data_IF_548641635919
#
_entry.id   IF_548641635919
#
_cell.length_a   1.000
_cell.length_b   1.000
_cell.length_c   1.000
_cell.angle_alpha   90.00
_cell.angle_beta   90.00
_cell.angle_gamma   90.00
#
_symmetry.space_group_name_H-M   'P 1'
#
loop_
_entity.id
_entity.type
_entity.pdbx_description
1 polymer ?
#
# COMPACT_ATOMS: atom_id res chain seq x y z
N UNK A 1 -76.64 24.13 -36.46
CA UNK A 1 -76.05 23.48 -38.29
C UNK A 1 -74.49 24.44 -38.62
N UNK A 2 -74.69 25.64 -38.11
CA UNK A 2 -73.63 26.81 -38.30
C UNK A 2 -72.30 26.99 -37.85
N UNK A 3 -72.72 26.44 -36.51
CA UNK A 3 -71.86 26.55 -35.00
C UNK A 3 -71.09 25.43 -35.03
N UNK A 4 -71.54 24.23 -35.37
CA UNK A 4 -71.04 23.14 -34.84
C UNK A 4 -69.64 23.04 -35.80
N UNK A 5 -70.24 23.49 -36.93
CA UNK A 5 -68.93 23.60 -38.16
C UNK A 5 -67.69 24.41 -37.97
N UNK A 6 -68.41 25.50 -37.49
CA UNK A 6 -67.22 25.99 -36.57
C UNK A 6 -66.29 25.67 -35.60
N UNK A 7 -66.82 25.21 -34.75
CA UNK A 7 -66.09 23.85 -33.82
C UNK A 7 -65.17 22.86 -34.19
N UNK A 8 -65.60 22.49 -35.19
CA UNK A 8 -64.86 21.35 -35.84
C UNK A 8 -63.52 21.93 -36.84
N UNK A 9 -63.60 22.84 -37.34
CA UNK A 9 -63.01 23.92 -38.17
C UNK A 9 -61.48 23.89 -36.67
N UNK A 10 -62.36 24.18 -35.61
CA UNK A 10 -61.12 24.87 -34.67
C UNK A 10 -60.51 23.92 -34.08
N UNK A 11 -60.83 22.75 -33.89
CA UNK A 11 -60.35 21.45 -33.26
C UNK A 11 -59.17 20.99 -34.26
N UNK A 12 -59.70 20.47 -36.17
CA UNK A 12 -58.90 20.72 -37.30
C UNK A 12 -57.59 21.54 -37.35
N UNK A 13 -57.59 22.70 -36.97
CA UNK A 13 -56.64 23.79 -36.69
C UNK A 13 -55.79 23.89 -35.94
N UNK A 14 -55.99 23.50 -34.56
CA UNK A 14 -55.60 23.09 -33.18
C UNK A 14 -54.73 22.17 -33.85
N UNK A 15 -54.96 21.05 -33.89
CA UNK A 15 -54.20 19.80 -34.04
C UNK A 15 -53.25 20.16 -35.01
N UNK A 16 -53.19 20.51 -36.33
CA UNK A 16 -52.16 21.34 -37.00
C UNK A 16 -51.47 22.15 -36.73
N UNK A 17 -51.84 23.12 -35.60
CA UNK A 17 -50.62 24.09 -35.11
C UNK A 17 -49.88 22.93 -34.39
N UNK A 18 -50.35 22.12 -33.22
CA UNK A 18 -49.84 21.20 -32.36
C UNK A 18 -48.54 20.25 -33.51
N UNK A 19 -49.04 20.18 -34.65
CA UNK A 19 -47.97 19.46 -35.51
C UNK A 19 -47.06 20.44 -35.76
N UNK A 20 -47.21 21.11 -36.56
CA UNK A 20 -46.48 21.93 -37.11
C UNK A 20 -45.51 22.88 -35.89
N UNK A 21 -46.08 23.03 -34.60
CA UNK A 21 -45.57 23.72 -33.51
C UNK A 21 -44.43 22.41 -33.52
N UNK A 22 -44.59 20.95 -33.22
CA UNK A 22 -43.79 20.37 -32.37
C UNK A 22 -42.41 19.87 -33.92
N UNK A 23 -42.13 20.24 -35.51
CA UNK A 23 -41.51 20.29 -36.07
C UNK A 23 -40.61 21.21 -35.94
N UNK A 24 -40.98 22.30 -34.97
CA UNK A 24 -39.98 23.52 -34.90
C UNK A 24 -39.27 23.39 -33.66
N UNK A 25 -39.55 22.40 -32.66
CA UNK A 25 -38.32 22.69 -31.49
C UNK A 25 -37.27 21.88 -31.58
N UNK A 26 -36.41 22.35 -30.81
CA UNK A 26 -35.02 22.10 -30.87
C UNK A 26 -34.34 21.25 -29.18
N UNK A 27 -34.82 21.33 -28.23
CA UNK A 27 -34.59 21.00 -26.81
C UNK A 27 -36.07 20.40 -26.28
N UNK A 28 -35.69 19.52 -25.12
CA UNK A 28 -36.68 19.12 -23.96
C UNK A 28 -37.45 20.16 -23.41
N UNK A 29 -36.88 21.43 -23.38
CA UNK A 29 -37.37 22.30 -22.49
C UNK A 29 -38.35 23.70 -23.68
N UNK A 30 -37.86 23.59 -24.61
CA UNK A 30 -38.77 24.09 -25.57
C UNK A 30 -40.46 23.45 -26.05
N UNK A 31 -39.86 21.94 -25.60
CA UNK A 31 -41.02 21.28 -26.03
C UNK A 31 -42.05 21.01 -24.43
N UNK A 32 -41.47 21.44 -23.18
CA UNK A 32 -42.45 20.83 -22.12
C UNK A 32 -43.06 22.87 -22.27
N UNK A 33 -42.65 24.08 -22.63
CA UNK A 33 -42.83 25.33 -22.75
C UNK A 33 -44.42 25.25 -23.52
N UNK A 34 -43.95 24.29 -24.62
CA UNK A 34 -44.96 24.28 -25.87
C UNK A 34 -46.01 23.19 -25.35
N UNK A 35 -46.11 22.19 -24.86
CA UNK A 35 -46.89 21.10 -23.58
C UNK A 35 -47.57 21.82 -22.94
N UNK A 36 -47.39 22.26 -22.27
CA UNK A 36 -47.59 22.86 -20.82
C UNK A 36 -48.38 24.02 -21.50
N UNK A 37 -48.55 25.01 -22.12
CA UNK A 37 -49.18 25.99 -23.65
C UNK A 37 -50.45 25.37 -23.82
N UNK A 38 -50.50 24.41 -23.97
CA UNK A 38 -51.58 23.33 -24.70
C UNK A 38 -52.56 22.44 -23.46
N UNK A 39 -51.50 21.52 -22.72
CA UNK A 39 -52.51 20.60 -22.08
C UNK A 39 -52.24 21.20 -20.66
N UNK A 40 -51.84 22.01 -19.47
CA UNK A 40 -51.22 22.10 -18.52
C UNK A 40 -51.82 23.39 -18.11
N UNK A 41 -52.69 23.99 -17.14
CA UNK A 41 -53.48 24.43 -16.18
C UNK A 41 -54.73 25.10 -16.86
N UNK A 42 -55.28 26.19 -16.45
CA UNK A 42 -56.48 26.24 -16.27
C UNK A 42 -56.15 27.77 -17.71
N UNK A 43 -55.87 27.85 -17.97
CA UNK A 43 -55.44 28.85 -19.16
C UNK A 43 -54.66 27.67 -20.39
N UNK A 44 -54.55 27.14 -20.47
CA UNK A 44 -54.43 26.12 -21.64
C UNK A 44 -55.45 25.96 -22.55
N UNK A 45 -55.06 25.90 -24.11
CA UNK A 45 -55.56 26.14 -24.78
C UNK A 45 -56.87 24.81 -25.30
N UNK A 46 -56.53 23.49 -24.80
CA UNK A 46 -57.62 22.57 -24.39
C UNK A 46 -58.35 22.96 -23.34
N UNK A 47 -58.00 23.54 -22.32
CA UNK A 47 -58.95 24.02 -20.97
C UNK A 47 -60.17 24.96 -21.57
N UNK A 48 -59.40 25.91 -22.73
CA UNK A 48 -60.88 27.28 -22.69
C UNK A 48 -61.23 26.62 -23.75
N UNK A 49 -61.52 25.65 -25.01
CA UNK A 49 -61.72 24.49 -25.53
C UNK A 49 -63.49 23.68 -24.67
N UNK A 50 -62.72 23.47 -23.72
CA UNK A 50 -63.24 22.32 -22.60
C UNK A 50 -64.69 23.47 -22.21
N UNK A 51 -63.88 24.93 -21.74
CA UNK A 51 -64.85 26.13 -21.08
C UNK A 51 -66.21 26.81 -21.87
N UNK A 52 -65.55 26.27 -23.33
CA UNK A 52 -66.78 27.10 -24.44
C UNK A 52 -67.89 26.15 -24.70
N UNK A 53 -67.84 24.84 -24.09
CA UNK A 53 -68.36 23.67 -24.36
C UNK A 53 -69.78 24.43 -23.36
N UNK A 54 -69.96 24.92 -22.56
CA UNK A 54 -70.65 25.48 -21.37
C UNK A 54 -71.87 26.88 -22.62
N UNK A 55 -71.43 26.79 -23.16
CA UNK A 55 -72.07 27.99 -24.28
C UNK A 55 -72.75 27.12 -25.08
N UNK A 56 -72.83 26.25 -25.45
CA UNK A 56 -73.44 25.37 -25.91
C UNK A 56 -74.98 24.80 -25.83
N UNK A 57 -75.82 24.22 -26.64
CA UNK A 57 -76.90 23.66 -26.49
C UNK A 57 -76.60 22.09 -26.21
N UNK A 58 -77.69 21.98 -24.89
CA UNK A 58 -77.64 20.57 -23.78
C UNK A 58 -77.04 19.73 -24.82
N UNK A 59 -78.24 19.60 -25.94
CA UNK A 59 -78.08 18.13 -27.02
C UNK A 59 -76.58 18.21 -27.74
N UNK A 60 -75.84 19.03 -28.52
CA UNK A 60 -74.53 19.45 -28.60
C UNK A 60 -73.19 19.14 -27.76
N UNK A 61 -73.47 19.34 -26.08
CA UNK A 61 -72.86 19.07 -24.78
C UNK A 61 -71.36 18.22 -24.76
N UNK A 62 -72.37 16.97 -25.13
CA UNK A 62 -71.84 15.69 -25.43
C UNK A 62 -71.10 15.29 -26.70
N UNK A 63 -71.18 15.29 -27.83
CA UNK A 63 -70.68 15.18 -29.24
C UNK A 63 -69.51 15.81 -28.89
N UNK A 64 -69.56 17.28 -28.56
CA UNK A 64 -67.93 18.56 -28.65
C UNK A 64 -67.84 18.29 -27.53
N UNK A 65 -67.85 17.54 -26.23
CA UNK A 65 -66.88 17.22 -24.83
C UNK A 65 -66.30 16.29 -25.26
N UNK A 66 -67.30 14.79 -26.46
CA UNK A 66 -66.29 13.07 -26.79
C UNK A 66 -65.16 13.90 -27.23
N UNK A 67 -65.48 15.14 -28.88
CA UNK A 67 -64.71 15.04 -29.85
C UNK A 67 -63.00 16.51 -28.66
N UNK A 68 -63.44 16.99 -28.11
CA UNK A 68 -62.62 17.53 -27.12
C UNK A 68 -61.31 16.84 -26.32
N UNK A 69 -61.91 15.56 -25.64
CA UNK A 69 -61.44 14.47 -24.97
C UNK A 69 -60.26 13.66 -26.51
N UNK A 70 -61.27 12.90 -26.92
CA UNK A 70 -59.86 12.82 -28.16
C UNK A 70 -58.93 13.73 -29.08
N UNK A 71 -59.38 14.41 -28.85
CA UNK A 71 -57.90 16.05 -28.85
C UNK A 71 -56.57 15.76 -27.93
N UNK A 72 -57.28 15.45 -27.16
CA UNK A 72 -56.81 15.65 -25.66
C UNK A 72 -55.68 14.38 -25.41
N UNK A 73 -56.30 13.31 -25.91
CA UNK A 73 -55.42 12.20 -25.59
C UNK A 73 -54.69 11.98 -26.92
N UNK A 74 -55.02 12.49 -28.38
CA UNK A 74 -53.90 12.74 -29.36
C UNK A 74 -53.10 13.23 -28.98
N UNK A 75 -53.59 14.39 -28.75
CA UNK A 75 -52.13 15.62 -28.25
C UNK A 75 -50.97 14.84 -26.82
N UNK A 76 -51.96 14.10 -26.07
CA UNK A 76 -50.76 13.32 -24.82
C UNK A 76 -49.78 12.35 -25.78
N UNK A 77 -50.42 11.58 -26.63
CA UNK A 77 -49.73 10.73 -27.29
C UNK A 77 -48.58 11.51 -28.22
N UNK A 78 -49.01 12.24 -29.02
CA UNK A 78 -48.16 12.80 -29.82
C UNK A 78 -47.09 13.97 -29.26
N UNK A 79 -47.07 14.93 -27.99
CA UNK A 79 -46.30 15.22 -26.93
C UNK A 79 -45.28 14.20 -26.28
N UNK A 80 -45.92 12.94 -25.99
CA UNK A 80 -45.35 11.95 -25.37
C UNK A 80 -44.02 11.33 -26.65
N UNK A 81 -44.80 11.20 -27.66
CA UNK A 81 -43.70 10.59 -28.54
C UNK A 81 -42.93 11.61 -29.09
N UNK A 82 -42.62 13.04 -29.13
CA UNK A 82 -41.93 13.72 -29.18
C UNK A 82 -40.80 13.97 -28.22
N UNK A 83 -41.40 13.67 -27.02
CA UNK A 83 -40.65 13.67 -25.89
C UNK A 83 -39.46 12.54 -25.88
N UNK A 84 -39.99 11.44 -25.95
CA UNK A 84 -38.91 10.15 -26.70
C UNK A 84 -38.15 10.13 -27.20
N UNK A 85 -38.10 11.02 -28.59
CA UNK A 85 -37.55 11.95 -29.45
C UNK A 85 -36.59 12.09 -28.94
N UNK A 86 -36.90 13.61 -28.31
CA UNK A 86 -36.08 14.81 -28.14
C UNK A 86 -35.22 14.13 -27.08
N UNK A 87 -35.46 13.06 -25.97
CA UNK A 87 -34.52 12.14 -25.19
C UNK A 87 -33.88 11.65 -25.91
N UNK A 88 -34.00 10.38 -27.12
CA UNK A 88 -32.81 9.58 -27.61
C UNK A 88 -32.12 10.51 -28.69
N UNK A 89 -32.42 12.03 -29.15
CA UNK A 89 -31.57 12.76 -29.65
C UNK A 89 -30.62 13.58 -28.80
N UNK A 90 -31.00 14.00 -27.93
CA UNK A 90 -30.50 14.69 -26.70
C UNK A 90 -28.85 13.88 -26.63
N UNK A 91 -29.62 11.75 -25.84
CA UNK A 91 -28.22 11.01 -25.40
C UNK A 91 -27.29 11.18 -26.82
N UNK A 92 -27.79 10.93 -28.00
CA UNK A 92 -26.80 10.53 -29.42
C UNK A 92 -25.95 11.79 -29.24
N UNK A 93 -26.56 12.96 -29.14
CA UNK A 93 -25.76 14.22 -29.49
C UNK A 93 -24.85 14.13 -27.37
N UNK A 94 -24.58 13.53 -27.03
CA UNK A 94 -24.20 13.59 -25.90
C UNK A 94 -23.06 12.38 -25.84
N UNK A 95 -23.72 11.09 -26.42
CA UNK A 95 -22.57 10.27 -26.68
C UNK A 95 -21.64 10.47 -27.63
N UNK A 96 -22.04 11.81 -28.49
CA UNK A 96 -21.09 12.22 -30.19
C UNK A 96 -20.05 12.76 -29.30
N UNK A 97 -20.48 13.90 -28.14
CA UNK A 97 -20.05 14.57 -27.80
C UNK A 97 -18.98 14.22 -26.82
N UNK A 98 -19.50 13.53 -26.13
CA UNK A 98 -18.64 12.43 -24.68
C UNK A 98 -16.99 11.56 -25.72
N UNK A 99 -17.32 11.10 -27.23
CA UNK A 99 -16.27 9.92 -27.97
C UNK A 99 -15.14 10.61 -27.56
N UNK A 100 -14.67 9.36 -26.48
CA UNK A 100 -13.07 9.32 -26.65
C UNK A 100 -12.26 8.77 -27.47
N UNK A 101 -11.63 9.01 -27.71
CA UNK A 101 -10.33 8.29 -28.58
C UNK A 101 -9.64 7.02 -27.39
N UNK A 102 -9.73 5.94 -27.68
CA UNK A 102 -9.41 4.91 -27.06
C UNK A 102 -8.28 4.16 -28.28
N UNK A 103 -7.37 5.23 -29.03
CA UNK A 103 -6.67 4.47 -29.65
C UNK A 103 -5.04 5.44 -28.55
N UNK A 104 -5.69 6.33 -27.64
CA UNK A 104 -4.73 7.13 -27.21
C UNK A 104 -3.37 6.35 -26.12
N UNK A 105 -3.05 6.18 -25.87
CA UNK A 105 -2.30 5.55 -25.27
C UNK A 105 -2.96 6.06 -23.52
N UNK A 106 -3.04 5.40 -22.54
CA UNK A 106 -3.48 5.30 -21.08
C UNK A 106 -2.17 6.05 -20.58
N UNK A 107 -2.33 7.34 -19.70
CA UNK A 107 -1.11 7.81 -18.96
C UNK A 107 -0.43 6.24 -18.29
N UNK A 108 0.37 5.62 -18.40
CA UNK A 108 1.14 5.03 -17.24
C UNK A 108 1.41 5.30 -16.11
N UNK A 109 0.29 5.01 -15.32
CA UNK A 109 0.20 5.02 -14.41
C UNK A 109 1.46 4.14 -13.35
N UNK A 110 2.34 4.91 -13.51
CA UNK A 110 4.23 4.41 -13.30
C UNK A 110 4.07 3.10 -11.72
N UNK A 111 4.01 2.12 -11.92
CA UNK A 111 4.31 1.05 -10.61
C UNK A 111 5.16 1.56 -10.17
N UNK A 112 5.08 1.61 -8.79
CA UNK A 112 6.14 2.09 -7.95
C UNK A 112 7.14 0.97 -7.44
N UNK A 113 8.19 1.29 -7.28
CA UNK A 113 8.86 -0.20 -7.07
C UNK A 113 9.37 0.05 -5.31
N UNK A 114 9.67 -1.44 -4.86
CA UNK A 114 10.19 -1.29 -3.34
C UNK A 114 11.26 -0.60 -3.30
N UNK A 115 11.25 -0.20 -1.96
CA UNK A 115 13.00 0.43 -1.97
C UNK A 115 14.09 -0.53 -1.46
N UNK A 116 14.90 -0.85 -1.61
CA UNK A 116 15.80 -1.74 -1.79
C UNK A 116 15.96 -2.72 -0.41
N UNK A 117 16.18 -1.48 0.65
CA UNK A 117 15.74 -1.85 2.26
C UNK A 117 14.53 -3.02 2.23
N UNK A 118 13.69 -2.43 1.34
CA UNK A 118 12.32 -3.40 1.98
C UNK A 118 12.54 -4.95 1.16
N UNK A 119 13.15 -4.71 0.42
CA UNK A 119 12.71 -5.88 -0.57
C UNK A 119 13.92 -6.96 -0.05
N UNK A 120 15.22 -6.42 0.22
CA UNK A 120 16.00 -7.30 1.47
C UNK A 120 15.26 -7.88 2.78
N UNK A 121 14.30 -6.73 3.67
CA UNK A 121 13.59 -6.91 4.64
C UNK A 121 12.70 -8.42 4.86
N UNK A 122 12.08 -8.01 3.47
CA UNK A 122 10.81 -9.10 3.16
C UNK A 122 11.54 -10.39 3.17
N UNK A 123 12.71 -10.54 2.20
CA UNK A 123 13.34 -11.56 1.58
C UNK A 123 14.06 -12.51 2.85
N UNK A 124 14.99 -11.78 4.04
CA UNK A 124 15.19 -12.44 5.28
C UNK A 124 14.38 -12.55 5.82
N UNK A 125 13.00 -12.03 6.01
CA UNK A 125 11.59 -12.33 6.79
C UNK A 125 11.35 -14.46 6.15
N UNK A 126 11.49 -14.36 4.86
CA UNK A 126 10.73 -15.60 4.31
C UNK A 126 11.61 -16.64 4.64
N UNK A 127 13.53 -15.99 4.37
CA UNK A 127 14.08 -17.08 4.37
C UNK A 127 13.92 -17.67 5.81
N UNK A 128 13.94 -16.98 6.90
CA UNK A 128 14.29 -17.38 7.89
C UNK A 128 12.39 -17.88 8.73
N UNK A 129 11.83 -17.37 8.27
CA UNK A 129 10.33 -17.63 8.73
C UNK A 129 10.06 -19.28 7.98
N UNK A 130 10.69 -19.30 6.85
CA UNK A 130 10.92 -20.88 6.01
C UNK A 130 11.84 -21.79 7.42
N UNK A 131 12.87 -21.38 8.00
CA UNK A 131 13.42 -21.99 9.10
C UNK A 131 12.66 -22.36 10.27
N UNK A 132 11.74 -21.51 10.51
CA UNK A 132 10.76 -21.60 11.74
C UNK A 132 10.84 -20.46 12.48
N UNK A 133 11.25 -19.25 11.78
CA UNK A 133 11.27 -18.09 13.07
C UNK A 133 10.01 -17.41 12.90
N UNK A 134 9.50 -16.80 13.66
CA UNK A 134 8.74 -15.47 14.08
C UNK A 134 9.17 -14.13 14.16
N UNK A 135 8.45 -13.48 13.42
CA UNK A 135 8.80 -11.69 13.33
C UNK A 135 8.26 -11.22 14.87
N UNK A 136 9.12 -10.63 15.39
CA UNK A 136 8.65 -9.51 16.64
C UNK A 136 9.27 -7.99 16.31
N UNK A 137 8.23 -7.19 16.39
CA UNK A 137 8.55 -5.69 16.34
C UNK A 137 8.30 -4.98 17.76
N UNK A 138 9.91 -5.10 17.67
CA UNK A 138 9.99 -3.71 19.33
C UNK A 138 9.95 -2.68 19.19
N UNK A 139 9.71 -2.09 20.13
CA UNK A 139 9.72 -0.34 19.89
C UNK A 139 11.12 0.26 19.81
N UNK A 140 11.39 1.23 19.00
CA UNK A 140 12.83 2.41 18.89
C UNK A 140 12.91 2.90 20.07
N UNK A 141 12.02 3.42 20.79
CA UNK A 141 12.11 3.90 22.04
C UNK A 141 12.51 3.10 23.10
N UNK A 142 13.72 3.11 23.80
CA UNK A 142 13.67 2.04 24.69
C UNK A 142 14.36 2.17 26.19
N UNK A 143 14.67 1.19 26.99
CA UNK A 143 14.69 1.71 28.29
C UNK A 143 16.24 1.17 28.56
N UNK A 144 17.00 1.90 29.04
CA UNK A 144 18.62 1.82 29.28
C UNK A 144 18.99 -0.39 30.19
N UNK A 145 17.62 0.27 30.80
CA UNK A 145 17.97 -1.93 31.34
C UNK A 145 17.99 -2.98 29.64
N UNK A 146 16.91 -2.86 28.79
CA UNK A 146 16.78 -3.52 27.69
C UNK A 146 18.11 -3.30 26.41
N UNK A 147 18.25 -2.00 26.81
CA UNK A 147 19.11 -1.93 25.46
C UNK A 147 20.39 -2.06 26.14
N UNK A 148 20.91 -2.25 27.06
CA UNK A 148 22.32 -2.28 27.64
C UNK A 148 22.15 -3.28 29.08
N UNK A 149 21.43 -2.96 29.79
CA UNK A 149 21.68 -3.61 31.21
C UNK A 149 21.19 -5.18 30.83
N UNK A 150 20.08 -5.75 30.88
CA UNK A 150 19.81 -6.65 30.68
C UNK A 150 20.52 -8.04 29.43
N UNK A 151 21.11 -7.37 28.34
CA UNK A 151 22.07 -7.79 27.33
C UNK A 151 24.06 -7.50 28.43
N UNK A 152 24.03 -7.79 29.29
CA UNK A 152 25.41 -8.26 30.12
C UNK A 152 26.27 -6.77 29.91
N UNK A 153 25.51 -5.43 29.74
CA UNK A 153 26.58 -4.15 29.47
C UNK A 153 25.52 -3.46 31.03
N UNK A 154 26.67 -3.66 31.90
CA UNK A 154 26.26 -2.71 32.64
C UNK A 154 26.82 -1.37 32.66
N UNK A 155 26.33 -0.60 33.72
CA UNK A 155 26.95 0.66 33.19
C UNK A 155 28.48 1.20 33.72
N UNK A 156 28.82 0.56 34.00
CA UNK A 156 30.22 1.09 34.04
C UNK A 156 31.66 -0.15 32.95
N UNK A 157 30.60 -0.48 32.02
CA UNK A 157 31.10 -1.44 31.42
C UNK A 157 31.48 -0.59 29.86
N UNK A 158 32.68 -0.57 29.36
CA UNK A 158 33.44 -0.12 28.11
C UNK A 158 32.91 -0.24 26.79
N UNK A 159 31.91 -1.16 26.63
CA UNK A 159 31.27 -1.11 25.42
C UNK A 159 29.91 -0.12 25.55
N UNK A 160 29.76 0.61 26.29
CA UNK A 160 29.07 1.79 26.20
C UNK A 160 29.02 3.18 25.98
N UNK A 161 30.42 2.97 25.79
CA UNK A 161 31.21 3.76 25.44
C UNK A 161 31.88 4.37 23.78
N UNK A 162 31.46 2.77 23.29
CA UNK A 162 31.68 2.14 21.73
C UNK A 162 30.35 2.85 21.27
N UNK A 163 29.48 3.25 21.99
CA UNK A 163 28.36 3.20 21.31
C UNK A 163 27.90 4.79 21.45
N UNK A 164 27.80 5.36 20.18
CA UNK A 164 27.66 6.81 20.52
C UNK A 164 26.00 6.91 20.32
N UNK A 165 25.23 6.75 21.97
CA UNK A 165 24.16 6.97 21.77
C UNK A 165 22.55 8.28 22.38
N UNK A 166 21.98 7.76 21.28
CA UNK A 166 21.15 9.13 21.27
C UNK A 166 19.77 9.19 22.85
N UNK A 167 20.70 9.43 24.03
CA UNK A 167 19.45 9.68 25.65
C UNK A 167 18.23 10.97 25.07
N UNK A 168 17.01 10.12 25.09
CA UNK A 168 15.82 10.93 25.55
C UNK A 168 15.86 11.58 27.02
N UNK A 169 16.59 11.04 27.64
CA UNK A 169 16.61 10.91 29.33
C UNK A 169 17.30 10.22 30.20
N UNK A 170 17.66 10.16 31.18
CA UNK A 170 18.56 9.35 31.77
C UNK A 170 18.00 7.75 31.68
N UNK A 171 16.72 7.35 31.54
CA UNK A 171 16.47 5.91 31.51
C UNK A 171 16.00 5.69 30.02
N UNK A 172 15.36 6.23 29.28
CA UNK A 172 15.45 6.54 27.99
C UNK A 172 16.17 6.85 26.87
N UNK A 173 16.37 6.12 25.65
CA UNK A 173 17.12 6.32 24.61
C UNK A 173 16.19 6.14 23.33
N UNK A 174 17.32 6.03 22.07
CA UNK A 174 16.83 5.40 20.68
C UNK A 174 18.00 4.13 20.87
N UNK A 175 16.71 3.14 20.58
CA UNK A 175 17.79 2.06 20.71
C UNK A 175 18.95 1.87 19.85
N UNK A 176 20.24 1.51 20.44
CA UNK A 176 21.00 1.38 19.66
C UNK A 176 21.35 -0.33 18.66
N UNK A 177 20.60 -0.99 18.88
CA UNK A 177 20.40 -2.74 18.43
C UNK A 177 18.77 -2.80 18.44
N UNK A 178 18.35 -3.91 17.82
CA UNK A 178 17.41 -4.60 17.64
C UNK A 178 17.11 -5.71 18.81
N UNK A 179 18.47 -5.90 19.59
CA UNK A 179 18.70 -7.06 20.57
C UNK A 179 17.69 -6.96 21.77
N UNK A 180 17.25 -5.54 22.31
CA UNK A 180 16.34 -5.45 23.35
C UNK A 180 15.04 -6.23 22.88
N UNK A 181 14.55 -6.35 21.94
CA UNK A 181 13.66 -7.39 21.44
C UNK A 181 13.36 -9.05 21.86
N UNK A 182 14.60 -9.28 21.83
CA UNK A 182 15.27 -10.53 22.46
C UNK A 182 15.15 -10.86 24.13
N UNK A 183 15.23 -9.50 24.81
CA UNK A 183 14.87 -9.67 26.10
C UNK A 183 13.56 -9.26 26.07
N UNK A 184 12.89 -8.55 26.02
CA UNK A 184 11.37 -9.10 25.80
C UNK A 184 10.76 -10.05 25.31
N UNK A 185 11.12 -10.65 24.49
CA UNK A 185 10.32 -11.80 24.14
C UNK A 185 10.72 -13.18 25.30
N UNK A 186 12.01 -13.12 25.78
CA UNK A 186 12.44 -14.12 26.60
C UNK A 186 12.17 -14.01 28.25
N UNK A 187 11.71 -12.69 28.75
CA UNK A 187 10.87 -12.63 29.81
C UNK A 187 9.36 -13.01 29.71
N UNK A 188 8.82 -12.88 28.39
CA UNK A 188 7.40 -13.38 28.56
C UNK A 188 6.84 -14.77 28.03
N UNK A 189 8.31 -15.62 27.20
CA UNK A 189 7.89 -16.67 26.63
C UNK A 189 9.20 -17.41 26.91
N UNK A 190 8.25 -18.65 27.14
CA UNK A 190 9.24 -20.01 27.81
C UNK A 190 9.76 -20.54 26.64
N UNK A 191 11.33 -21.32 26.73
CA UNK A 191 12.12 -21.75 25.75
C UNK A 191 10.64 -22.91 24.87
N UNK A 192 10.82 -23.18 23.75
CA UNK A 192 11.51 -23.10 22.56
C UNK A 192 11.27 -21.83 22.26
N UNK A 193 12.37 -21.02 22.33
CA UNK A 193 11.93 -19.75 21.39
C UNK A 193 13.07 -19.23 19.74
N UNK A 194 12.28 -19.03 18.90
CA UNK A 194 13.15 -18.73 17.78
C UNK A 194 12.29 -17.55 16.90
N UNK A 195 12.81 -16.49 16.90
CA UNK A 195 12.49 -14.85 16.58
C UNK A 195 13.34 -14.35 15.55
N UNK A 196 12.98 -13.52 14.42
CA UNK A 196 13.37 -12.48 14.28
C UNK A 196 12.66 -10.76 14.99
N UNK A 197 13.95 -9.99 14.90
CA UNK A 197 13.55 -8.64 15.62
C UNK A 197 14.30 -7.60 14.08
N UNK A 198 13.45 -7.30 13.44
CA UNK A 198 13.62 -6.38 12.45
C UNK A 198 13.29 -4.56 12.89
N UNK A 199 14.54 -3.58 12.56
CA UNK A 199 13.93 -2.62 12.72
C UNK A 199 15.11 -1.30 12.98
N UNK A 200 14.53 -0.10 12.70
CA UNK A 200 15.63 0.70 13.22
C UNK A 200 15.82 1.01 13.98
N UNK A 201 17.95 1.28 13.85
CA UNK A 201 18.02 1.13 15.02
C UNK A 201 19.26 2.54 15.14
N UNK A 202 19.79 3.41 16.00
CA UNK A 202 20.36 4.76 16.12
C UNK A 202 21.46 4.96 17.10
N UNK A 203 22.81 5.54 16.25
CA UNK A 203 23.68 5.88 16.55
C UNK A 203 24.26 6.87 16.07
N UNK A 204 25.05 7.83 17.29
CA UNK A 204 25.05 9.29 16.50
C UNK A 204 26.77 9.45 15.75
N UNK A 205 27.07 8.46 15.24
CA UNK A 205 27.86 8.13 13.84
C UNK A 205 27.09 8.53 12.68
N UNK A 206 28.07 9.44 11.75
CA UNK A 206 27.50 10.54 10.73
C UNK A 206 29.09 10.46 9.90
N UNK A 207 29.29 9.23 9.02
CA UNK A 207 30.52 9.83 7.98
C UNK A 207 29.35 9.36 6.33
N UNK A 208 30.35 8.75 5.41
CA UNK A 208 30.25 7.98 3.99
C UNK A 208 30.04 6.88 4.22
N UNK A 209 30.20 5.87 4.93
CA UNK A 209 29.97 4.57 5.69
C UNK A 209 28.57 4.39 6.58
N UNK A 210 28.46 5.40 7.44
CA UNK A 210 28.03 5.34 8.70
C UNK A 210 26.58 6.07 8.08
N UNK A 211 24.91 5.77 8.66
CA UNK A 211 24.33 6.96 9.19
C UNK A 211 23.82 6.90 10.37
N UNK A 212 23.19 7.85 11.16
CA UNK A 212 22.72 8.27 12.57
C UNK A 212 21.54 7.53 12.52
N UNK A 213 20.75 6.85 11.31
CA UNK A 213 19.45 5.52 11.77
C UNK A 213 20.08 4.34 10.48
N UNK A 214 20.06 3.62 10.73
CA UNK A 214 19.97 2.65 10.02
C UNK A 214 19.01 1.26 10.37
N UNK A 215 19.18 0.17 9.27
CA UNK A 215 18.41 -0.89 10.28
C UNK A 215 18.76 -2.40 10.25
N UNK A 216 18.81 -2.48 11.23
CA UNK A 216 18.88 -4.04 11.64
C UNK A 216 17.82 -5.38 11.69
N UNK A 217 18.48 -6.50 11.84
CA UNK A 217 17.53 -7.74 11.57
C UNK A 217 18.53 -8.75 12.60
N UNK A 218 17.74 -8.91 13.98
CA UNK A 218 18.69 -9.77 14.48
C UNK A 218 17.83 -11.04 14.86
N UNK A 219 18.34 -11.93 14.82
CA UNK A 219 17.52 -13.44 15.09
C UNK A 219 18.09 -14.01 16.59
N UNK A 220 17.61 -14.89 16.95
CA UNK A 220 17.73 -15.31 18.52
C UNK A 220 16.93 -16.47 18.37
N UNK A 221 17.68 -17.87 18.83
CA UNK A 221 17.53 -19.27 19.09
C UNK A 221 17.61 -19.75 20.67
N UNK A 222 16.63 -20.05 21.43
CA UNK A 222 16.72 -20.59 22.34
C UNK A 222 15.81 -21.69 22.82
N UNK A 223 17.09 -23.03 22.84
CA UNK A 223 16.31 -24.12 23.17
C UNK A 223 17.17 -25.01 23.99
N UNK A 224 16.80 -26.42 24.06
CA UNK A 224 17.43 -27.23 24.92
C UNK A 224 18.73 -27.62 24.03
N UNK A 225 20.07 -27.76 24.49
CA UNK A 225 21.08 -28.59 23.72
C UNK A 225 21.95 -27.83 22.55
N UNK A 226 21.29 -26.13 22.13
CA UNK A 226 21.94 -25.61 21.13
C UNK A 226 23.34 -25.25 21.31
N UNK A 227 23.68 -25.15 20.06
CA UNK A 227 24.73 -24.84 20.00
C UNK A 227 25.89 -23.94 18.79
N UNK A 228 27.05 -23.79 19.10
CA UNK A 228 28.21 -22.74 18.09
C UNK A 228 27.58 -23.76 16.60
N UNK A 229 27.76 -25.35 16.88
CA UNK A 229 27.69 -25.72 15.24
C UNK A 229 26.05 -26.10 15.06
N UNK A 230 24.94 -25.34 15.31
CA UNK A 230 23.62 -25.42 14.82
C UNK A 230 23.58 -24.00 14.44
N UNK A 231 24.08 -22.69 14.85
CA UNK A 231 24.24 -21.44 14.48
C UNK A 231 25.10 -21.50 13.14
N UNK A 232 26.41 -22.10 13.09
CA UNK A 232 26.83 -22.48 11.77
C UNK A 232 26.20 -22.72 10.86
N UNK A 233 25.15 -24.48 11.00
CA UNK A 233 24.50 -24.36 9.93
C UNK A 233 23.36 -24.18 9.65
N UNK A 234 22.81 -22.98 10.40
CA UNK A 234 21.84 -22.52 10.22
C UNK A 234 22.32 -21.24 8.75
N UNK A 235 23.53 -20.40 9.59
CA UNK A 235 23.97 -19.36 8.35
C UNK A 235 24.69 -20.25 7.59
N UNK A 236 25.54 -20.89 6.88
CA UNK A 236 25.62 -21.39 5.93
C UNK A 236 24.26 -21.86 4.72
N UNK A 237 23.48 -21.99 5.77
CA UNK A 237 22.36 -22.48 4.74
C UNK A 237 21.34 -20.90 4.37
N UNK A 238 21.43 -19.90 5.47
CA UNK A 238 20.94 -18.45 5.11
C UNK A 238 22.05 -17.74 3.40
N UNK A 239 23.21 -18.25 3.85
CA UNK A 239 24.18 -17.68 2.96
C UNK A 239 24.37 -18.41 1.96
N UNK A 240 23.66 -18.98 1.65
CA UNK A 240 23.38 -19.93 -0.15
C UNK A 240 22.28 -19.35 -0.25
N UNK A 241 21.10 -19.28 0.35
CA UNK A 241 19.57 -18.51 -0.31
C UNK A 241 19.73 -17.35 -0.39
N UNK A 242 20.54 -16.43 0.06
CA UNK A 242 20.81 -15.03 -0.12
C UNK A 242 21.55 -14.61 -0.85
N UNK A 243 22.89 -15.16 -0.90
CA UNK A 243 24.10 -14.69 -2.21
C UNK A 243 24.72 -15.95 -2.58
N UNK A 244 23.64 -17.20 -2.81
CA UNK A 244 23.82 -18.21 -4.16
C UNK A 244 24.80 -19.07 -3.27
N UNK A 245 24.18 -20.71 -4.14
CA UNK A 245 24.54 -22.11 -3.63
C UNK A 245 26.09 -22.14 -3.58
N UNK A 246 26.99 -21.37 -3.88
CA UNK A 246 28.16 -21.26 -4.11
C UNK A 246 29.07 -21.05 -2.85
N UNK A 247 28.07 -20.33 -2.09
CA UNK A 247 28.91 -20.05 -1.13
C UNK A 247 29.14 -19.90 -0.12
N UNK A 248 30.27 -20.07 0.62
CA UNK A 248 30.51 -20.36 2.04
C UNK A 248 30.79 -19.76 3.49
N UNK A 249 30.48 -20.16 4.19
CA UNK A 249 30.93 -19.41 5.61
C UNK A 249 31.76 -19.80 6.44
N UNK A 250 32.83 -18.64 6.83
CA UNK A 250 33.87 -18.38 8.13
C UNK A 250 33.70 -17.93 8.88
N UNK A 251 33.85 -18.38 10.25
CA UNK A 251 33.53 -17.86 11.19
C UNK A 251 34.97 -17.22 11.87
N UNK A 252 34.90 -15.99 12.70
CA UNK A 252 36.08 -15.69 13.28
C UNK A 252 35.85 -15.31 14.68
N UNK A 253 36.63 -15.45 15.47
CA UNK A 253 36.83 -15.00 16.80
C UNK A 253 36.46 -13.60 16.89
N UNK A 254 35.75 -13.11 17.91
CA UNK A 254 35.35 -11.82 18.37
C UNK A 254 34.63 -11.52 19.52
N UNK A 255 34.22 -10.49 19.91
CA UNK A 255 33.68 -10.14 21.67
C UNK A 255 32.59 -9.12 21.28
N UNK A 256 31.35 -9.98 21.95
CA UNK A 256 30.36 -8.67 22.36
C UNK A 256 29.78 -9.39 23.89
N UNK A 257 29.32 -8.36 24.40
CA UNK A 257 28.89 -8.63 25.89
C UNK A 257 27.63 -9.83 26.18
N UNK A 258 26.61 -9.76 24.80
CA UNK A 258 25.81 -10.62 25.28
C UNK A 258 26.07 -11.51 24.60
N UNK A 259 27.04 -12.43 24.11
CA UNK A 259 27.24 -13.56 23.54
C UNK A 259 29.40 -14.04 24.17
N UNK A 260 29.24 -15.36 24.30
CA UNK A 260 30.05 -16.16 24.73
C UNK A 260 29.62 -17.78 24.18
N UNK A 261 30.96 -17.99 22.84
CA UNK A 261 32.08 -17.60 22.22
C UNK A 261 30.92 -16.15 21.54
N UNK A 262 31.80 -15.71 20.45
CA UNK A 262 31.29 -14.56 19.95
C UNK A 262 32.52 -15.08 18.65
N UNK A 263 31.50 -14.64 17.35
CA UNK A 263 32.16 -14.59 16.14
C UNK A 263 31.33 -13.32 15.16
N UNK A 264 32.50 -12.95 14.60
CA UNK A 264 31.86 -12.00 13.26
C UNK A 264 31.90 -13.45 12.04
N UNK A 265 31.17 -13.13 11.02
CA UNK A 265 30.81 -13.97 10.51
C UNK A 265 31.23 -13.46 9.02
N UNK A 266 31.86 -14.82 8.03
CA UNK A 266 32.49 -13.64 6.78
C UNK A 266 31.83 -14.74 5.66
N UNK A 267 31.41 -14.65 4.34
CA UNK A 267 31.19 -15.45 3.39
C UNK A 267 32.12 -15.13 2.35
N UNK A 268 32.18 -16.28 1.10
CA UNK A 268 33.12 -16.33 0.29
C UNK A 268 32.39 -15.24 -0.63
N UNK A 269 33.60 -14.42 -1.00
CA UNK A 269 33.24 -13.12 -2.28
C UNK A 269 32.10 -14.12 -3.48
N UNK A 270 31.14 -13.90 -3.26
CA UNK A 270 30.20 -14.49 -4.46
C UNK A 270 30.20 -13.81 -5.78
N UNK A 271 31.07 -12.60 -6.15
CA UNK A 271 31.36 -12.04 -7.08
C UNK A 271 32.81 -12.83 -8.00
N UNK A 272 33.52 -13.26 -7.38
CA UNK A 272 34.88 -13.40 -7.71
C UNK A 272 34.78 -15.02 -7.02
N UNK A 273 33.95 -15.64 -5.94
CA UNK A 273 34.10 -17.34 -6.10
C UNK A 273 35.39 -17.19 -5.14
N UNK A 274 35.80 -16.35 -4.32
CA UNK A 274 36.82 -16.54 -3.74
C UNK A 274 38.28 -15.95 -3.98
N UNK A 275 38.67 -15.62 -5.12
CA UNK A 275 39.72 -15.50 -6.14
C UNK A 275 40.61 -14.06 -4.87
N UNK A 276 39.47 -12.91 -4.94
CA UNK A 276 39.49 -11.96 -5.02
C UNK A 276 39.39 -10.97 -5.63
N UNK A 277 39.01 -9.68 -5.12
CA UNK A 277 38.79 -8.48 -6.34
C UNK A 277 38.46 -7.12 -5.50
N UNK A 278 37.56 -6.24 -6.59
CA UNK A 278 37.58 -4.98 -6.12
C UNK A 278 36.23 -4.95 -4.66
N UNK A 279 35.72 -5.69 -4.64
CA UNK A 279 34.19 -5.84 -3.72
C UNK A 279 34.98 -6.60 -2.33
N UNK A 280 35.51 -7.58 -2.59
CA UNK A 280 36.20 -8.31 -1.61
C UNK A 280 37.91 -7.78 -0.74
N UNK A 281 38.22 -6.66 -1.56
CA UNK A 281 39.00 -5.79 -1.23
C UNK A 281 40.49 -7.01 -1.37
N UNK A 282 40.70 -8.12 -2.67
CA UNK A 282 41.25 -9.05 -2.31
C UNK A 282 41.49 -9.85 -1.55
N UNK A 283 41.30 -9.93 -1.10
CA UNK A 283 40.75 -11.04 0.20
C UNK A 283 40.40 -12.27 0.08
N UNK A 284 39.12 -12.55 -0.74
CA UNK A 284 38.27 -13.62 -1.33
C UNK A 284 37.12 -13.70 -0.63
N UNK A 285 36.87 -12.36 0.95
CA UNK A 285 35.88 -12.93 2.08
C UNK A 285 35.37 -11.39 1.85
N UNK A 286 34.21 -11.62 2.43
CA UNK A 286 32.84 -10.26 3.06
C UNK A 286 32.57 -10.47 4.52
N UNK A 287 33.15 -9.77 5.36
CA UNK A 287 32.07 -9.60 6.40
C UNK A 287 30.84 -9.67 6.49
N UNK A 288 30.09 -10.30 6.70
CA UNK A 288 28.68 -10.13 6.50
C UNK A 288 27.78 -9.59 8.10
N UNK A 289 27.75 -10.18 9.03
CA UNK A 289 27.19 -10.42 10.45
C UNK A 289 27.88 -10.65 11.33
N UNK A 290 27.53 -10.37 12.53
CA UNK A 290 27.77 -10.65 13.62
C UNK A 290 27.10 -11.94 14.80
N UNK A 291 27.89 -12.19 14.96
CA UNK A 291 26.57 -13.46 15.92
C UNK A 291 27.89 -14.39 16.96
N UNK A 292 27.16 -15.54 17.93
CA UNK A 292 27.66 -16.07 18.99
C UNK A 292 26.26 -17.12 19.68
N UNK A 293 26.85 -17.78 21.10
CA UNK A 293 26.54 -18.18 21.91
C UNK A 293 25.78 -17.31 22.89
N UNK A 294 24.63 -17.51 22.70
CA UNK A 294 23.93 -16.48 24.49
C UNK A 294 24.48 -16.44 25.22
N UNK A 295 25.09 -15.60 26.13
CA UNK A 295 25.71 -15.40 27.35
C UNK A 295 25.20 -15.97 28.42
N UNK A 296 25.08 -16.84 28.99
CA UNK A 296 24.88 -17.57 30.57
C UNK A 296 24.11 -16.81 31.39
N UNK A 297 24.90 -15.12 31.72
CA UNK A 297 23.73 -14.15 32.08
C UNK A 297 22.75 -13.39 31.04
N UNK A 298 22.93 -13.74 30.16
CA UNK A 298 21.73 -12.66 29.65
C UNK A 298 20.37 -13.93 29.41
N UNK A 299 20.63 -14.92 29.57
CA UNK A 299 19.41 -16.12 29.63
C UNK A 299 18.62 -15.98 31.61
N UNK A 300 20.00 -16.07 32.36
CA UNK A 300 19.57 -15.83 33.89
C UNK A 300 18.81 -14.19 33.79
N UNK A 301 19.29 -13.54 32.83
CA UNK A 301 18.63 -11.72 33.75
C UNK A 301 17.21 -12.12 33.29
N UNK A 302 17.04 -12.92 32.43
CA UNK A 302 15.35 -12.97 31.67
C UNK A 302 14.60 -14.13 32.00
N UNK A 303 15.17 -15.12 33.64
CA UNK A 303 14.55 -15.63 34.42
C UNK A 303 14.65 -17.41 33.75
N UNK A 304 15.82 -17.54 32.44
CA UNK A 304 15.55 -18.57 31.97
C UNK A 304 16.75 -19.68 32.50
N UNK A 305 16.65 -20.71 33.09
CA UNK A 305 17.75 -21.83 33.45
C UNK A 305 18.65 -22.09 32.26
N UNK A 306 20.33 -21.14 32.73
CA UNK A 306 21.34 -21.51 31.92
C UNK A 306 21.77 -22.84 31.97
N UNK A 307 21.59 -23.70 32.81
CA UNK A 307 21.74 -25.22 32.77
C UNK A 307 20.67 -26.05 31.83
N UNK A 308 20.03 -25.91 31.76
CA UNK A 308 18.86 -26.50 30.96
C UNK A 308 18.99 -25.71 29.64
N UNK A 309 18.87 -24.36 29.59
CA UNK A 309 19.35 -24.16 27.75
C UNK A 309 19.99 -23.20 27.82
N UNK A 310 20.32 -23.58 26.48
CA UNK A 310 20.93 -22.05 25.65
C UNK A 310 20.27 -21.84 24.10
N UNK A 311 21.71 -21.21 23.70
CA UNK A 311 21.00 -20.21 22.38
C UNK A 311 21.80 -19.76 21.95
N UNK A 312 21.46 -19.23 20.33
CA UNK A 312 22.50 -18.45 19.57
C UNK A 312 21.59 -17.49 18.85
N UNK A 313 22.36 -15.98 19.03
CA UNK A 313 21.82 -14.98 18.44
C UNK A 313 22.58 -14.53 17.37
N UNK A 314 22.41 -13.73 16.59
CA UNK A 314 23.16 -12.77 15.10
C UNK A 314 22.41 -11.84 14.91
N UNK A 315 23.10 -10.75 14.01
CA UNK A 315 22.53 -9.47 13.58
C UNK A 315 22.75 -9.23 12.25
N UNK A 316 22.09 -8.62 11.13
CA UNK A 316 22.31 -8.45 10.17
C UNK A 316 21.86 -6.94 9.99
N UNK A 317 22.96 -6.29 9.50
CA UNK A 317 22.40 -4.98 9.30
C UNK A 317 21.92 -4.52 7.27
N UNK A 318 20.43 -4.34 7.55
CA UNK A 318 19.90 -4.16 6.35
C UNK A 318 21.04 -3.77 4.96
N UNK A 319 21.12 -2.51 5.42
CA UNK A 319 21.70 -1.49 4.23
C UNK A 319 23.09 -2.94 4.08
N UNK A 320 24.03 -2.67 4.55
CA UNK A 320 24.93 -3.50 4.22
C UNK A 320 24.99 -4.69 3.21
N UNK A 321 23.72 -5.59 3.56
CA UNK A 321 23.21 -6.90 2.66
C UNK A 321 22.77 -5.97 1.06
N UNK A 322 22.03 -5.16 1.24
CA UNK A 322 21.16 -4.12 0.04
C UNK A 322 22.39 -3.93 -0.68
N UNK A 323 23.39 -3.23 0.28
CA UNK A 323 24.69 -2.66 -0.95
C UNK A 323 25.68 -4.02 -1.66
N UNK A 324 25.63 -5.01 -0.78
CA UNK A 324 26.51 -5.81 -1.68
C UNK A 324 25.40 -6.52 -2.63
N UNK A 325 24.09 -7.07 -2.37
CA UNK A 325 22.85 -7.68 -3.55
C UNK A 325 23.07 -6.78 -4.57
N UNK A 326 23.09 -5.73 -4.56
CA UNK A 326 22.57 -4.55 -5.40
C UNK A 326 23.79 -3.97 -6.03
N UNK A 327 24.80 -3.62 -5.75
CA UNK A 327 26.17 -2.99 -6.38
C UNK A 327 25.79 -1.89 -5.81
N UNK A 328 25.17 -1.43 -4.74
CA UNK A 328 24.93 -0.28 -4.38
C UNK A 328 26.57 0.17 -3.33
N UNK A 329 27.06 1.06 -4.14
CA UNK A 329 28.44 1.54 -3.28
C UNK A 329 28.48 2.90 -2.09
N UNK A 330 27.45 3.67 -2.17
CA UNK A 330 26.97 4.51 -1.21
C UNK A 330 26.02 4.30 -0.59
N UNK A 331 26.21 4.20 1.21
CA UNK A 331 24.92 4.58 2.06
C UNK A 331 23.79 4.92 1.41
N UNK A 332 24.54 6.55 1.28
CA UNK A 332 23.75 7.50 0.75
C UNK A 332 22.61 7.68 0.06
N UNK A 333 22.71 6.74 -1.31
CA UNK A 333 22.17 6.33 -1.77
C UNK A 333 20.36 6.21 -1.80
N UNK A 334 20.53 5.09 -0.37
CA UNK A 334 19.66 4.38 0.39
C UNK A 334 18.89 5.49 1.04
N UNK A 335 18.98 6.76 1.67
CA UNK A 335 18.25 7.58 1.91
C UNK A 335 18.03 8.33 0.85
N UNK A 336 18.61 9.42 -0.37
CA UNK A 336 18.55 10.08 -0.79
C UNK A 336 16.66 10.07 -1.48
N UNK A 337 16.24 9.15 -1.74
CA UNK A 337 14.60 9.11 -2.11
C UNK A 337 14.88 9.47 -3.67
N UNK A 338 15.97 8.75 -4.20
CA UNK A 338 15.86 8.89 -5.76
C UNK A 338 14.91 8.10 -6.39
N UNK A 339 14.01 8.91 -7.36
CA UNK A 339 13.57 7.70 -7.99
C UNK A 339 14.17 6.82 -9.42
N UNK A 340 15.06 7.49 -9.64
CA UNK A 340 16.20 6.66 -10.81
C UNK A 340 16.95 5.69 -10.19
N UNK A 341 16.85 5.46 -8.83
CA UNK A 341 17.55 4.46 -8.45
C UNK A 341 16.88 3.55 -8.03
N UNK A 342 15.72 3.69 -7.42
CA UNK A 342 14.64 3.10 -7.44
C UNK A 342 13.70 2.05 -8.50
N UNK A 343 13.99 2.60 -9.70
CA UNK A 343 13.36 2.35 -10.75
C UNK A 343 14.46 0.88 -11.32
N UNK A 344 15.80 1.29 -10.95
CA UNK A 344 17.03 0.48 -11.46
C UNK A 344 16.90 -0.96 -10.44
N UNK A 345 16.32 -0.86 -9.47
CA UNK A 345 16.14 -2.41 -8.21
C UNK A 345 14.85 -2.47 -8.41
N UNK A 346 14.83 -4.03 -9.06
CA UNK A 346 13.53 -4.40 -9.14
C UNK A 346 14.17 -6.19 -8.57
N UNK A 347 12.83 -6.58 -7.32
CA UNK A 347 12.67 -8.10 -7.90
C UNK A 347 13.28 -9.21 -8.86
N UNK A 348 14.60 -9.46 -8.90
CA UNK A 348 14.83 -10.70 -9.86
C UNK A 348 14.70 -12.08 -9.36
#
# INVERSE_FOLDING_TARGET
>A
MQETHKLSDNLAALKEKIETGLEGLSNSKELYEFRSSYLEGKKSKISELMKEMRNLAPEERAGYGKSVNELKEWAIDRFSKMEEKMKQLELQRRYESEKIDLTLPADETGVGNLHPITLVRNQLIDIFAGMGFEVYEGAEIENDYYNFTALNTPKDHPARDMQDTFYLSPEFLLRTQTSAGQIHVMENKKPPIKILSPGRVFRSDDDATHSPMFHQMEGLVVDKGITLSDLKGMLDLFVKKIYGEGTVTRLRPSYFPFTEPSVEVDCSCFECGGKGCNLCKGTGWIEILGAGVVNKKVLENCGIDSEEYSGFAFGIGLERTAMLKYGINNIKMLFGSDLRVLKQIYEK
#
